data_IF_376299097978
#
_entry.id   IF_376299097978
#
_cell.length_a   1.000
_cell.length_b   1.000
_cell.length_c   1.000
_cell.angle_alpha   90.00
_cell.angle_beta   90.00
_cell.angle_gamma   90.00
#
_symmetry.space_group_name_H-M   'P 1'
#
loop_
_entity.id
_entity.type
_entity.pdbx_description
1 polymer ?
#
# COMPACT_ATOMS: atom_id res chain seq x y z
N UNK A 1 17.08 37.95 -10.03
CA UNK A 1 17.47 37.34 -8.99
C UNK A 1 17.14 35.85 -9.78
N UNK A 2 18.32 35.30 -9.08
CA UNK A 2 18.85 34.19 -9.38
C UNK A 2 18.01 32.88 -8.86
N UNK A 3 17.81 32.26 -9.89
CA UNK A 3 16.96 31.18 -9.77
C UNK A 3 18.00 30.39 -8.44
N UNK A 4 16.86 30.12 -7.28
CA UNK A 4 17.98 28.98 -6.77
C UNK A 4 17.19 27.64 -6.94
N UNK A 5 17.97 26.88 -8.41
CA UNK A 5 17.98 25.35 -8.62
C UNK A 5 17.61 25.01 -7.20
N UNK A 6 16.36 24.23 -6.81
CA UNK A 6 16.02 23.40 -6.27
C UNK A 6 16.45 22.23 -6.18
N UNK A 7 17.57 21.78 -5.53
CA UNK A 7 18.46 20.52 -6.02
C UNK A 7 17.23 19.57 -5.71
N UNK A 8 17.02 18.39 -6.56
CA UNK A 8 15.75 17.18 -5.82
C UNK A 8 16.67 16.77 -5.03
N UNK A 9 15.62 16.15 -3.81
CA UNK A 9 15.57 14.76 -3.02
C UNK A 9 15.09 13.66 -3.18
N UNK A 10 15.94 12.87 -3.16
CA UNK A 10 15.37 11.36 -3.55
C UNK A 10 15.25 10.48 -2.30
N UNK A 11 14.23 10.23 -1.56
CA UNK A 11 13.85 9.13 -0.67
C UNK A 11 14.51 7.68 -1.16
N UNK A 12 14.86 6.78 -0.21
CA UNK A 12 14.94 5.57 -0.59
C UNK A 12 14.28 4.57 0.51
N UNK A 13 13.44 3.76 0.24
CA UNK A 13 12.74 2.79 1.25
C UNK A 13 13.02 1.68 0.81
N UNK A 14 13.52 0.51 1.93
CA UNK A 14 12.90 -0.73 1.28
C UNK A 14 13.53 -1.45 2.70
N UNK A 15 12.53 -3.07 2.30
CA UNK A 15 13.01 -4.13 4.03
C UNK A 15 14.02 -5.17 3.25
N UNK A 16 14.28 -5.44 2.12
CA UNK A 16 15.17 -6.99 1.99
C UNK A 16 15.82 -6.34 0.64
N UNK A 17 16.90 -6.28 0.25
CA UNK A 17 17.80 -6.49 -1.15
C UNK A 17 18.38 -7.73 -1.59
N UNK A 18 18.03 -8.73 -1.98
CA UNK A 18 19.05 -9.98 -2.54
C UNK A 18 20.11 -9.54 -3.31
N UNK A 19 21.30 -10.50 -2.73
CA UNK A 19 22.60 -10.17 -3.35
C UNK A 19 22.50 -9.99 -5.02
N UNK A 20 21.94 -10.96 -5.55
CA UNK A 20 21.96 -10.75 -7.22
C UNK A 20 21.13 -9.09 -7.15
N UNK A 21 20.54 -8.75 -7.15
CA UNK A 21 20.02 -7.03 -7.14
C UNK A 21 20.74 -5.97 -6.73
N UNK A 22 22.02 -6.38 -5.85
CA UNK A 22 23.25 -5.49 -5.48
C UNK A 22 23.36 -4.30 -6.87
N UNK A 23 23.51 -5.23 -8.13
CA UNK A 23 23.81 -4.92 -9.39
C UNK A 23 22.85 -3.68 -9.55
N UNK A 24 22.05 -3.96 -9.38
CA UNK A 24 20.76 -2.78 -9.80
C UNK A 24 20.30 -1.85 -8.57
N UNK A 25 20.79 -1.86 -7.73
CA UNK A 25 21.13 -1.04 -6.93
C UNK A 25 22.50 0.07 -7.03
N UNK A 26 23.06 -0.54 -7.58
CA UNK A 26 24.31 0.36 -7.71
C UNK A 26 24.02 1.13 -9.01
N UNK A 27 23.29 0.30 -9.71
CA UNK A 27 23.07 1.47 -11.03
C UNK A 27 22.14 2.14 -10.76
N UNK A 28 20.70 1.88 -9.93
CA UNK A 28 20.14 3.39 -9.49
C UNK A 28 21.03 4.32 -8.57
N UNK A 29 21.99 4.13 -7.97
CA UNK A 29 22.47 5.10 -7.13
C UNK A 29 23.26 6.11 -7.78
N UNK A 30 23.69 5.38 -8.85
CA UNK A 30 24.82 6.06 -9.83
C UNK A 30 23.84 7.08 -11.22
N UNK A 31 22.68 6.14 -11.41
CA UNK A 31 22.11 7.31 -11.92
C UNK A 31 21.58 8.72 -11.27
N UNK A 32 21.18 8.31 -10.02
CA UNK A 32 20.95 9.69 -9.24
C UNK A 32 22.09 10.55 -9.34
N UNK A 33 23.41 9.69 -8.74
CA UNK A 33 24.51 10.76 -8.52
C UNK A 33 25.13 11.18 -9.86
N UNK A 34 24.82 10.81 -10.75
CA UNK A 34 24.80 11.49 -12.81
C UNK A 34 24.12 12.78 -12.12
N UNK A 35 22.87 12.95 -11.78
CA UNK A 35 22.07 13.92 -11.96
C UNK A 35 22.19 14.92 -10.59
N UNK A 36 22.86 14.62 -10.12
CA UNK A 36 23.19 15.70 -8.49
C UNK A 36 21.97 15.43 -8.10
N UNK A 37 21.09 14.38 -7.50
CA UNK A 37 20.17 14.28 -6.59
C UNK A 37 20.56 14.04 -5.55
N UNK A 38 19.95 14.54 -4.46
CA UNK A 38 20.18 14.89 -3.06
C UNK A 38 19.61 13.38 -2.42
N UNK A 39 20.40 12.57 -1.81
CA UNK A 39 19.82 10.86 -1.81
C UNK A 39 19.61 10.75 0.38
N UNK A 40 18.07 10.48 0.63
CA UNK A 40 17.44 10.51 2.03
C UNK A 40 17.03 8.74 1.96
N UNK A 41 17.78 8.30 2.94
CA UNK A 41 17.51 6.85 2.91
C UNK A 41 17.31 6.63 4.60
N UNK A 42 16.03 5.47 3.95
CA UNK A 42 15.53 4.50 5.35
C UNK A 42 17.16 3.80 6.13
N UNK A 43 16.78 4.23 7.33
CA UNK A 43 17.57 3.86 8.45
C UNK A 43 18.18 2.80 8.13
N UNK A 44 17.16 1.50 8.46
CA UNK A 44 17.45 0.15 8.37
C UNK A 44 18.07 -0.30 7.04
N UNK A 45 17.35 0.53 5.85
CA UNK A 45 17.56 -0.13 4.63
C UNK A 45 19.16 0.51 4.27
N UNK A 46 19.77 1.74 4.44
CA UNK A 46 21.05 1.96 4.46
C UNK A 46 21.87 0.79 5.04
N UNK A 47 22.03 0.67 5.85
CA UNK A 47 22.54 -0.67 6.50
C UNK A 47 23.13 -1.99 5.21
N UNK A 48 21.90 -2.38 4.56
CA UNK A 48 21.35 -3.23 3.97
C UNK A 48 22.28 -2.77 2.27
N UNK A 49 22.50 -1.75 2.13
CA UNK A 49 22.77 -0.96 0.76
C UNK A 49 23.88 -0.44 0.88
N UNK A 50 24.74 -0.37 1.69
CA UNK A 50 25.95 0.33 2.16
C UNK A 50 26.71 -0.18 1.01
N UNK A 51 27.09 -1.17 0.78
CA UNK A 51 28.02 -1.71 -0.06
C UNK A 51 27.77 -1.17 -1.77
N UNK A 52 26.84 -0.78 -1.53
CA UNK A 52 26.14 -0.41 -3.15
C UNK A 52 26.18 0.94 -3.08
N UNK A 53 26.48 2.17 -1.92
CA UNK A 53 26.54 3.53 -2.32
C UNK A 53 28.06 3.87 -2.66
N UNK A 54 28.43 4.24 -3.69
CA UNK A 54 28.97 5.37 -4.17
C UNK A 54 29.95 6.41 -3.29
N UNK A 55 31.66 5.78 -3.22
CA UNK A 55 32.03 6.96 -2.40
C UNK A 55 31.75 8.26 -2.36
N UNK A 56 31.45 8.98 -3.13
CA UNK A 56 31.80 10.59 -3.70
C UNK A 56 30.07 10.84 -2.82
N UNK A 57 29.37 9.42 -2.61
CA UNK A 57 27.90 10.34 -2.42
C UNK A 57 27.45 10.16 -1.47
N UNK A 58 26.74 11.54 -0.75
CA UNK A 58 26.82 12.31 0.12
C UNK A 58 25.10 11.86 0.71
N UNK A 59 24.53 10.91 1.69
CA UNK A 59 23.81 10.14 1.86
C UNK A 59 23.15 10.68 3.51
N UNK A 60 21.94 11.15 3.59
CA UNK A 60 20.99 11.69 5.00
C UNK A 60 20.42 10.32 4.96
N UNK A 61 19.72 10.24 6.09
CA UNK A 61 19.34 9.10 6.97
C UNK A 61 17.56 9.80 7.40
N UNK A 62 16.41 8.97 7.11
CA UNK A 62 15.05 9.31 7.90
C UNK A 62 14.79 7.87 8.62
N UNK A 63 14.29 8.52 9.88
CA UNK A 63 13.56 7.27 10.49
C UNK A 63 11.92 7.09 10.49
N UNK A 64 11.52 8.31 10.23
CA UNK A 64 10.12 8.84 10.60
C UNK A 64 9.42 9.78 9.65
N UNK A 65 8.07 9.73 9.50
CA UNK A 65 7.13 10.86 8.80
C UNK A 65 7.66 12.39 9.08
N UNK A 66 8.56 12.69 10.21
CA UNK A 66 8.79 13.95 10.02
C UNK A 66 10.11 14.26 9.92
N UNK A 67 10.76 13.41 9.65
CA UNK A 67 12.39 13.51 8.94
C UNK A 67 12.31 13.26 7.09
N UNK A 68 10.96 12.84 7.04
CA UNK A 68 10.41 13.39 5.84
C UNK A 68 9.60 14.33 5.08
N UNK A 69 8.90 14.51 6.10
CA UNK A 69 7.73 15.75 5.35
C UNK A 69 8.43 17.23 5.28
N UNK A 70 8.34 17.66 4.13
CA UNK A 70 9.39 18.80 3.29
C UNK A 70 10.77 18.80 2.99
N UNK A 71 11.36 17.32 3.03
CA UNK A 71 12.56 17.22 2.68
C UNK A 71 12.71 16.29 1.33
N UNK A 72 11.82 15.54 1.42
CA UNK A 72 12.02 14.74 0.11
C UNK A 72 10.93 15.32 -1.02
N UNK A 73 11.38 15.46 -2.88
CA UNK A 73 10.36 15.78 -3.33
C UNK A 73 9.92 14.01 -3.90
N UNK A 74 10.40 12.97 -3.53
CA UNK A 74 9.75 12.00 -4.14
C UNK A 74 10.46 10.49 -2.95
N UNK A 75 9.60 9.63 -2.84
CA UNK A 75 9.98 8.09 -2.50
C UNK A 75 10.07 7.36 -3.40
N UNK A 76 11.08 6.45 -3.57
CA UNK A 76 11.20 5.46 -4.05
C UNK A 76 11.52 4.50 -3.06
N UNK A 77 10.59 3.27 -3.28
CA UNK A 77 10.12 2.27 -2.84
C UNK A 77 10.59 0.73 -3.12
N UNK A 78 11.86 0.49 -2.94
CA UNK A 78 12.89 -0.91 -3.12
C UNK A 78 12.42 -1.89 -3.16
N UNK A 79 11.27 -2.62 -3.79
CA UNK A 79 11.05 -3.92 -3.63
C UNK A 79 9.48 -4.23 -4.18
N UNK A 80 8.73 -5.39 -4.07
CA UNK A 80 7.26 -5.84 -4.44
C UNK A 80 6.28 -4.41 -3.73
N UNK A 81 5.24 -5.06 -4.01
CA UNK A 81 3.58 -4.36 -3.51
C UNK A 81 3.68 -4.15 -1.88
N UNK A 82 3.76 -4.92 -1.30
CA UNK A 82 3.99 -5.04 -0.09
C UNK A 82 4.97 -4.04 0.95
N UNK A 83 6.23 -3.70 0.35
CA UNK A 83 7.14 -2.31 0.00
C UNK A 83 6.47 -1.02 0.17
N UNK A 84 5.61 -1.03 -1.24
CA UNK A 84 4.94 0.61 -0.87
C UNK A 84 3.78 0.73 0.26
N UNK A 85 3.65 -0.86 0.69
CA UNK A 85 2.47 -0.65 1.72
C UNK A 85 3.19 -0.07 3.38
N UNK A 86 4.21 -0.68 3.14
CA UNK A 86 4.96 -0.30 4.37
C UNK A 86 5.59 1.32 4.44
N UNK A 87 5.77 2.11 3.16
CA UNK A 87 6.01 3.82 3.18
C UNK A 87 4.70 4.15 3.17
N UNK A 88 3.26 3.84 3.56
CA UNK A 88 2.53 4.63 3.66
C UNK A 88 2.81 5.38 5.55
N UNK A 89 3.12 5.10 6.58
CA UNK A 89 3.36 4.80 8.07
C UNK A 89 4.89 6.54 7.57
N UNK A 90 5.29 6.81 6.38
CA UNK A 90 6.21 7.67 6.36
C UNK A 90 6.11 8.84 5.17
N UNK A 91 4.97 8.43 4.26
CA UNK A 91 4.53 9.38 3.28
C UNK A 91 3.34 9.82 4.00
N UNK A 92 2.50 9.41 4.79
CA UNK A 92 1.15 9.79 5.27
C UNK A 92 0.42 11.50 4.24
N UNK A 93 0.29 12.08 5.16
CA UNK A 93 -0.18 13.58 4.30
C UNK A 93 0.66 14.63 3.48
N UNK A 94 1.75 13.88 4.01
CA UNK A 94 2.93 14.81 3.46
C UNK A 94 2.66 15.13 1.67
N UNK A 95 2.09 14.23 0.87
CA UNK A 95 1.40 14.70 -0.42
C UNK A 95 3.45 14.06 -1.35
N UNK A 96 4.41 13.72 -0.56
CA UNK A 96 5.23 12.87 -1.20
C UNK A 96 5.20 12.01 -2.70
N UNK A 97 5.26 12.00 -3.43
CA UNK A 97 5.20 11.19 -4.48
C UNK A 97 5.83 9.83 -4.08
N UNK A 98 5.21 8.24 -4.14
CA UNK A 98 5.71 7.24 -4.39
C UNK A 98 6.26 6.50 -5.71
N UNK A 99 7.05 6.30 -5.76
CA UNK A 99 7.49 5.19 -7.32
C UNK A 99 8.09 4.09 -6.78
N UNK A 100 7.20 2.90 -7.06
CA UNK A 100 7.58 1.20 -6.81
C UNK A 100 8.53 0.87 -8.16
N UNK A 101 9.54 0.58 -7.02
CA UNK A 101 10.74 0.33 -8.30
C UNK A 101 10.83 -1.33 -8.17
N UNK A 102 10.69 -2.46 -8.56
CA UNK A 102 10.38 -4.03 -8.25
C UNK A 102 11.72 -4.32 -8.36
N UNK A 103 11.69 -5.14 -7.66
CA UNK A 103 13.49 -6.12 -7.84
C UNK A 103 12.55 -7.50 -7.98
N UNK A 104 11.60 -8.05 -8.05
CA UNK A 104 11.32 -9.55 -8.57
C UNK A 104 10.46 -9.44 -9.52
N UNK A 105 9.04 -9.77 -9.05
CA UNK A 105 8.09 -9.94 -10.16
C UNK A 105 7.09 -8.31 -10.18
N UNK A 106 6.88 -8.26 -10.96
CA UNK A 106 6.09 -6.98 -11.43
C UNK A 106 4.66 -6.81 -10.41
N UNK A 107 4.65 -5.74 -9.68
CA UNK A 107 3.22 -5.81 -8.77
C UNK A 107 1.95 -5.39 -9.21
N UNK A 108 1.36 -5.24 -8.81
CA UNK A 108 -0.50 -4.26 -8.95
C UNK A 108 -0.06 -2.63 -8.58
N UNK A 109 1.03 -2.61 -7.67
CA UNK A 109 1.72 -1.24 -7.07
C UNK A 109 3.10 -0.73 -8.01
N UNK A 110 3.71 -1.58 -8.03
CA UNK A 110 5.31 -1.32 -7.97
C UNK A 110 5.29 -1.41 -9.83
N UNK A 111 5.22 -0.28 -10.23
CA UNK A 111 5.02 -0.01 -11.98
C UNK A 111 6.19 -0.42 -12.31
N UNK A 112 7.52 -0.18 -11.82
CA UNK A 112 8.58 -0.55 -12.53
C UNK A 112 9.26 -1.37 -12.30
N UNK A 113 10.06 -2.30 -13.42
CA UNK A 113 10.81 -3.10 -13.44
C UNK A 113 12.66 -2.76 -12.98
N UNK A 114 13.11 -3.62 -12.46
CA UNK A 114 14.66 -3.19 -11.88
C UNK A 114 15.38 -3.13 -13.66
N UNK A 115 15.28 -3.80 -14.66
CA UNK A 115 15.60 -3.37 -15.88
C UNK A 115 15.49 -2.04 -16.43
N UNK A 116 13.89 -1.19 -16.13
CA UNK A 116 13.77 -0.01 -16.71
C UNK A 116 14.39 1.02 -15.43
N UNK A 117 15.26 1.08 -14.58
CA UNK A 117 15.84 1.53 -13.88
C UNK A 117 16.14 3.28 -14.19
N UNK A 118 16.97 3.09 -15.28
CA UNK A 118 17.68 4.27 -15.99
C UNK A 118 16.51 4.99 -16.50
N UNK A 119 15.59 4.38 -17.51
CA UNK A 119 14.70 5.11 -17.69
C UNK A 119 13.61 6.01 -16.80
N UNK A 120 13.20 5.05 -15.79
CA UNK A 120 12.69 5.82 -14.57
C UNK A 120 13.05 6.68 -14.21
N UNK A 121 14.41 6.98 -13.63
CA UNK A 121 14.84 7.86 -13.33
C UNK A 121 15.46 8.74 -14.58
N UNK A 122 15.45 8.71 -15.47
CA UNK A 122 15.74 10.34 -16.36
C UNK A 122 13.74 10.66 -16.44
N UNK A 123 13.16 9.75 -16.61
CA UNK A 123 11.68 10.46 -16.32
C UNK A 123 11.17 11.34 -15.15
N UNK A 124 11.54 10.89 -14.03
CA UNK A 124 11.47 11.63 -12.90
C UNK A 124 12.27 12.65 -12.72
N UNK A 125 13.23 12.74 -12.90
CA UNK A 125 14.12 14.12 -13.31
C UNK A 125 13.78 14.94 -13.98
N UNK A 126 13.26 14.32 -15.19
CA UNK A 126 12.47 15.29 -16.15
C UNK A 126 11.12 16.02 -15.53
N UNK A 127 10.50 15.77 -14.82
CA UNK A 127 9.36 15.82 -14.35
C UNK A 127 8.50 14.80 -15.36
N UNK A 128 8.84 14.19 -16.18
CA UNK A 128 7.53 13.25 -16.91
C UNK A 128 7.14 12.10 -16.64
N UNK A 129 6.10 12.23 -16.09
CA UNK A 129 5.47 10.93 -14.91
C UNK A 129 3.46 12.32 -14.55
N UNK A 130 2.84 11.37 -14.52
CA UNK A 130 1.75 11.18 -13.88
C UNK A 130 1.84 10.94 -12.44
N UNK A 131 0.75 11.59 -11.38
CA UNK A 131 -0.05 11.20 -10.19
C UNK A 131 -1.20 10.62 -10.24
N UNK A 132 -1.03 10.03 -9.66
CA UNK A 132 -2.14 8.66 -9.77
C UNK A 132 -2.93 8.66 -7.88
N UNK A 133 -3.85 9.25 -7.54
CA UNK A 133 -3.89 9.51 -6.26
C UNK A 133 -4.55 8.16 -6.33
N UNK A 134 -4.75 7.34 -4.21
CA UNK A 134 -4.72 6.84 -3.63
C UNK A 134 -5.70 6.53 -2.65
N UNK A 135 -6.92 6.39 -2.42
CA UNK A 135 -7.64 6.41 -1.44
C UNK A 135 -7.25 5.48 -0.27
N UNK A 136 -7.24 6.07 0.55
CA UNK A 136 -6.71 5.32 1.81
C UNK A 136 -8.29 4.64 2.97
N UNK A 137 -8.68 3.40 3.59
CA UNK A 137 -8.93 3.37 4.80
C UNK A 137 -8.35 4.58 5.90
N UNK A 138 -9.30 4.73 6.60
CA UNK A 138 -8.63 5.22 7.96
C UNK A 138 -9.66 4.31 9.33
N UNK A 139 -9.27 3.96 10.44
CA UNK A 139 -9.66 3.41 11.68
C UNK A 139 -9.92 4.86 12.26
N UNK A 140 -10.70 4.96 12.99
CA UNK A 140 -11.41 6.05 14.04
C UNK A 140 -11.56 5.37 15.57
N UNK A 141 -11.88 4.76 15.10
CA UNK A 141 -12.37 3.68 16.66
C UNK A 141 -12.36 1.89 16.60
N UNK A 142 -11.26 1.17 17.00
CA UNK A 142 -10.46 2.18 18.75
C UNK A 142 -9.43 3.00 18.26
N UNK A 143 -9.13 3.92 18.79
CA UNK A 143 -7.77 4.96 18.39
C UNK A 143 -6.34 4.11 18.83
N UNK A 144 -5.45 3.91 18.25
CA UNK A 144 -4.04 3.78 18.68
C UNK A 144 -3.89 2.45 18.53
N UNK A 145 -4.57 1.60 17.92
CA UNK A 145 -4.04 -0.03 17.93
C UNK A 145 -2.60 -0.02 17.33
N UNK A 146 -2.49 0.83 16.35
CA UNK A 146 -1.46 0.26 15.60
C UNK A 146 -0.18 2.10 16.18
N UNK A 147 -0.19 2.57 16.90
CA UNK A 147 0.34 4.23 17.55
C UNK A 147 -0.37 5.02 16.50
N UNK A 148 0.28 5.75 16.12
CA UNK A 148 -0.15 6.98 14.82
C UNK A 148 -0.87 6.73 13.76
N UNK A 149 -0.40 5.36 13.01
CA UNK A 149 -0.48 4.73 11.84
C UNK A 149 -1.78 4.29 11.45
N UNK A 150 -3.15 4.87 11.64
CA UNK A 150 -4.08 4.50 11.58
C UNK A 150 -5.19 4.31 10.05
N UNK A 151 -4.05 4.08 8.99
CA UNK A 151 -4.33 4.30 8.02
C UNK A 151 -3.92 3.33 7.03
N UNK A 152 -4.81 2.61 6.12
CA UNK A 152 -4.56 1.25 5.24
C UNK A 152 -4.91 1.92 3.63
N UNK A 153 -3.66 1.56 2.64
CA UNK A 153 -3.63 1.24 1.64
C UNK A 153 -4.45 0.36 0.41
N UNK A 154 -4.51 -1.00 0.85
CA UNK A 154 -4.99 -1.89 0.99
C UNK A 154 -6.50 -1.82 1.43
N UNK A 155 -6.46 -2.79 2.56
CA UNK A 155 -7.62 -3.16 3.31
C UNK A 155 -7.07 -3.10 4.81
N UNK A 156 -8.23 -3.20 5.70
CA UNK A 156 -8.09 -3.63 7.31
C UNK A 156 -9.13 -5.12 6.90
N UNK A 157 -8.73 -5.96 7.99
CA UNK A 157 -8.87 -7.30 8.18
C UNK A 157 -9.54 -8.02 9.25
N UNK A 158 -10.61 -8.30 9.76
CA UNK A 158 -11.08 -9.03 10.77
C UNK A 158 -11.14 -10.48 10.68
N UNK A 159 -10.06 -11.15 11.03
CA UNK A 159 -10.44 -13.12 11.20
C UNK A 159 -10.40 -13.54 12.37
N UNK A 160 -11.22 -14.49 12.14
CA UNK A 160 -11.00 -15.71 13.93
C UNK A 160 -9.52 -15.94 14.39
N UNK A 161 -9.73 -16.26 15.36
CA UNK A 161 -7.87 -17.10 15.36
C UNK A 161 -8.19 -18.32 15.29
N UNK A 162 -7.62 -19.10 14.18
CA UNK A 162 -7.52 -20.52 13.71
C UNK A 162 -8.19 -21.21 14.45
N UNK A 163 -7.67 -21.62 16.17
CA UNK A 163 -8.05 -22.30 16.77
C UNK A 163 -9.14 -22.09 17.71
N UNK A 164 -10.59 -21.47 17.08
CA UNK A 164 -11.62 -20.87 17.32
C UNK A 164 -12.91 -21.13 16.64
N UNK A 165 -14.23 -20.84 17.35
CA UNK A 165 -15.44 -21.08 16.63
C UNK A 165 -15.40 -19.43 15.44
N UNK A 166 -16.39 -19.74 14.45
CA UNK A 166 -16.48 -18.59 13.33
C UNK A 166 -17.33 -17.25 14.69
N UNK A 167 -16.85 -16.50 13.69
CA UNK A 167 -17.28 -15.51 14.13
C UNK A 167 -19.11 -15.01 13.83
N UNK A 168 -19.57 -13.77 14.43
CA UNK A 168 -20.36 -13.42 14.20
C UNK A 168 -20.28 -11.89 13.99
N UNK A 169 -20.15 -11.46 12.76
CA UNK A 169 -19.71 -10.12 12.43
C UNK A 169 -20.71 -9.32 11.98
N UNK A 170 -21.40 -8.00 12.67
CA UNK A 170 -22.18 -7.21 12.47
C UNK A 170 -21.35 -5.96 11.55
N UNK A 171 -22.35 -5.91 10.51
CA UNK A 171 -21.49 -4.86 9.60
C UNK A 171 -23.02 -3.65 9.65
N UNK A 172 -22.56 -2.47 9.96
CA UNK A 172 -23.32 -1.07 9.64
C UNK A 172 -22.90 -0.31 8.50
N UNK A 173 -23.27 0.74 7.95
CA UNK A 173 -22.96 1.48 6.90
C UNK A 173 -23.79 2.51 6.58
N UNK A 174 -23.29 4.39 7.47
CA UNK A 174 -24.25 4.97 7.24
C UNK A 174 -25.24 4.97 8.89
N UNK A 175 -24.99 4.17 9.67
CA UNK A 175 -25.83 3.36 10.94
C UNK A 175 -26.67 2.77 10.26
N UNK A 176 -26.55 1.90 8.93
CA UNK A 176 -28.01 1.41 8.79
C UNK A 176 -27.30 -0.31 8.83
N UNK A 177 -27.93 -0.90 9.48
CA UNK A 177 -27.83 -2.27 8.89
C UNK A 177 -27.52 -2.73 8.17
N UNK A 178 -26.09 -3.42 7.54
CA UNK A 178 -26.18 -4.28 6.36
C UNK A 178 -26.46 -5.63 6.44
N UNK A 179 -25.57 -6.20 7.51
CA UNK A 179 -26.13 -7.64 7.92
C UNK A 179 -24.72 -8.47 9.02
N UNK A 180 -25.48 -9.69 9.19
CA UNK A 180 -24.25 -10.05 10.12
C UNK A 180 -23.84 -11.76 9.58
N UNK A 181 -22.21 -11.46 9.25
CA UNK A 181 -21.65 -12.30 9.00
C UNK A 181 -21.17 -13.38 9.78
N UNK A 182 -21.47 -14.62 9.24
CA UNK A 182 -21.23 -15.66 10.04
C UNK A 182 -20.01 -16.74 9.07
N UNK A 183 -19.03 -16.50 9.61
CA UNK A 183 -18.00 -17.16 9.01
C UNK A 183 -15.94 -17.07 9.25
N UNK A 184 -15.37 -17.56 8.68
CA UNK A 184 -13.82 -16.95 8.99
C UNK A 184 -13.42 -15.80 9.38
N UNK A 185 -13.82 -14.84 8.63
CA UNK A 185 -13.74 -13.19 9.18
C UNK A 185 -14.51 -12.28 7.83
N UNK A 186 -13.94 -11.22 7.86
CA UNK A 186 -14.49 -9.91 6.72
C UNK A 186 -13.22 -8.99 6.70
N UNK A 187 -13.21 -8.17 5.35
CA UNK A 187 -12.17 -7.42 4.82
C UNK A 187 -12.88 -6.10 4.11
N UNK A 188 -12.35 -5.08 4.55
CA UNK A 188 -12.86 -3.94 4.30
C UNK A 188 -11.70 -3.00 3.50
N UNK A 189 -12.10 -3.50 1.87
CA UNK A 189 -10.79 -2.67 1.23
C UNK A 189 -11.35 -1.61 0.25
N UNK A 190 -9.98 -0.85 0.05
CA UNK A 190 -10.04 0.14 -1.15
C UNK A 190 -10.32 -0.54 -2.48
N UNK A 191 -10.48 0.28 -3.50
CA UNK A 191 -10.30 0.42 -4.77
C UNK A 191 -8.25 -0.46 -4.90
N UNK A 192 -7.47 -0.21 -4.41
CA UNK A 192 -5.95 -0.78 -4.25
C UNK A 192 -6.32 -1.85 -3.82
N UNK A 193 -6.64 -2.32 -2.46
CA UNK A 193 -7.09 -3.34 -2.03
C UNK A 193 -7.46 -4.74 -2.83
N UNK A 194 -8.11 -4.02 -3.09
CA UNK A 194 -9.20 -4.89 -4.43
C UNK A 194 -8.46 -6.44 -4.99
N UNK A 195 -7.79 -5.90 -5.28
CA UNK A 195 -6.48 -6.55 -6.13
C UNK A 195 -5.35 -7.55 -5.20
N UNK A 196 -5.80 -7.28 -4.27
CA UNK A 196 -4.94 -8.03 -2.95
C UNK A 196 -5.58 -9.16 -2.41
N UNK A 197 -6.06 -9.11 -0.72
CA UNK A 197 -6.85 -10.16 -0.57
C UNK A 197 -8.48 -10.26 -0.33
N UNK A 198 -8.71 -9.12 -0.76
CA UNK A 198 -9.92 -9.05 -1.25
C UNK A 198 -10.70 -9.86 -2.35
N UNK A 199 -9.23 -9.82 -3.47
CA UNK A 199 -9.22 -10.36 -4.40
C UNK A 199 -9.69 -12.16 -4.32
N UNK A 200 -8.34 -12.41 -3.21
CA UNK A 200 -8.28 -13.84 -3.03
C UNK A 200 -9.55 -14.70 -1.88
N UNK A 201 -10.19 -13.52 -1.36
CA UNK A 201 -11.32 -13.95 -0.86
C UNK A 201 -12.72 -13.44 -1.75
N UNK A 202 -12.79 -13.90 -3.11
CA UNK A 202 -14.05 -13.47 -3.92
C UNK A 202 -14.95 -12.10 -4.18
N UNK A 203 -13.50 -11.33 -3.83
CA UNK A 203 -13.83 -9.69 -4.26
C UNK A 203 -14.07 -9.14 -5.46
N UNK A 204 -14.61 -8.12 -6.22
CA UNK A 204 -14.39 -7.86 -7.60
C UNK A 204 -13.43 -7.18 -7.44
N UNK A 205 -12.63 -7.19 -9.15
CA UNK A 205 -11.64 -6.27 -8.85
C UNK A 205 -12.52 -4.32 -9.44
N UNK A 206 -11.50 -3.46 -8.94
CA UNK A 206 -12.06 -2.25 -8.88
C UNK A 206 -10.82 -1.78 -9.43
N UNK A 207 -11.22 -0.64 -10.25
CA UNK A 207 -10.06 0.95 -10.86
C UNK A 207 -10.00 0.99 -10.42
N UNK A 208 -8.32 1.65 -10.03
CA UNK A 208 -8.02 2.56 -8.62
C UNK A 208 -8.44 3.77 -8.42
N UNK A 209 -9.04 4.47 -9.40
CA UNK A 209 -9.76 5.79 -9.67
C UNK A 209 -11.06 5.62 -9.22
N UNK A 210 -11.73 4.53 -8.63
CA UNK A 210 -13.13 4.89 -8.17
C UNK A 210 -13.50 4.84 -6.72
N UNK A 211 -14.41 5.84 -6.75
CA UNK A 211 -14.59 5.93 -5.36
C UNK A 211 -15.75 5.23 -4.48
N UNK A 212 -15.30 4.03 -4.05
CA UNK A 212 -15.89 2.89 -3.16
C UNK A 212 -14.72 2.45 -2.59
N UNK A 213 -15.26 1.23 -2.03
CA UNK A 213 -15.08 0.70 -0.97
C UNK A 213 -15.63 -0.57 -1.35
N UNK A 214 -15.14 -1.63 -0.94
CA UNK A 214 -15.92 -3.12 -1.08
C UNK A 214 -15.80 -3.79 0.54
N UNK A 215 -16.71 -4.54 1.01
CA UNK A 215 -16.93 -5.39 2.10
C UNK A 215 -16.91 -6.85 1.19
N UNK A 216 -15.81 -7.79 1.62
CA UNK A 216 -16.06 -8.85 1.02
C UNK A 216 -16.05 -9.73 2.26
N UNK A 217 -16.64 -10.39 2.82
CA UNK A 217 -16.05 -11.81 3.83
C UNK A 217 -15.66 -12.66 3.21
N UNK A 218 -14.98 -13.81 4.35
CA UNK A 218 -14.24 -14.62 4.52
C UNK A 218 -15.05 -15.95 4.67
N UNK A 219 -15.18 -17.01 3.63
CA UNK A 219 -15.51 -18.53 4.19
C UNK A 219 -16.41 -18.29 5.35
N UNK A 220 -17.42 -18.02 4.80
CA UNK A 220 -19.01 -17.53 5.31
C UNK A 220 -19.77 -19.10 5.01
N UNK A 221 -20.77 -19.21 6.58
CA UNK A 221 -21.32 -20.58 6.67
C UNK A 221 -22.56 -20.08 5.88
N UNK A 222 -23.05 -18.73 5.56
CA UNK A 222 -24.26 -18.44 4.66
C UNK A 222 -23.85 -18.39 3.17
N UNK A 223 -24.10 -19.15 2.22
CA UNK A 223 -23.96 -19.55 1.18
C UNK A 223 -24.03 -18.16 -0.02
N UNK A 224 -25.68 -17.77 0.47
CA UNK A 224 -25.72 -16.47 -0.57
C UNK A 224 -25.47 -15.19 -0.31
N UNK A 225 -24.47 -14.90 0.43
CA UNK A 225 -23.62 -13.71 1.32
C UNK A 225 -22.47 -13.42 -0.21
N UNK A 226 -22.48 -12.54 -0.92
CA UNK A 226 -21.78 -11.54 -1.40
C UNK A 226 -21.10 -10.95 -1.13
N UNK A 227 -19.53 -10.16 -1.61
CA UNK A 227 -18.90 -9.07 -1.58
C UNK A 227 -20.02 -7.99 -2.09
N UNK A 228 -20.23 -6.93 -0.87
CA UNK A 228 -20.78 -5.70 -1.52
C UNK A 228 -19.86 -4.66 -1.36
N UNK A 229 -20.45 -3.66 -2.60
CA UNK A 229 -19.22 -2.10 -3.02
C UNK A 229 -19.88 -1.35 -2.43
N UNK A 230 -19.62 -0.04 -1.67
CA UNK A 230 -20.73 0.37 -1.40
C UNK A 230 -19.61 2.08 -1.61
N UNK A 231 -20.07 3.26 -1.53
CA UNK A 231 -19.46 4.38 -1.65
C UNK A 231 -18.08 4.80 -0.64
N UNK A 232 -17.02 4.85 -1.17
CA UNK A 232 -16.34 5.68 -0.14
C UNK A 232 -16.33 6.96 0.60
N UNK A 233 -17.42 7.27 0.26
CA UNK A 233 -17.84 8.39 1.76
C UNK A 233 -18.65 7.39 3.04
N UNK A 234 -19.02 6.49 2.52
CA UNK A 234 -19.67 6.09 3.88
C UNK A 234 -18.82 6.04 5.09
N UNK A 235 -19.45 5.66 6.24
CA UNK A 235 -18.62 5.40 7.40
C UNK A 235 -19.11 4.09 7.46
N UNK A 236 -18.37 3.14 8.44
CA UNK A 236 -18.38 1.72 8.44
C UNK A 236 -18.17 1.10 9.71
N UNK A 237 -19.40 0.53 10.39
CA UNK A 237 -19.35 0.20 11.68
C UNK A 237 -19.57 -0.88 11.75
N UNK A 238 -18.19 -1.90 12.58
CA UNK A 238 -17.93 -3.41 12.84
C UNK A 238 -18.27 -3.87 14.25
N UNK A 239 -19.31 -4.73 14.45
CA UNK A 239 -19.12 -5.19 15.86
C UNK A 239 -19.10 -6.54 15.55
N UNK A 240 -18.10 -7.34 16.54
CA UNK A 240 -17.79 -8.95 16.26
C UNK A 240 -18.46 -9.41 17.87
N UNK A 241 -19.27 -10.80 17.63
CA UNK A 241 -19.74 -10.91 18.72
C UNK A 241 -19.23 -12.74 18.36
N UNK A 242 -19.27 -13.57 19.64
CA UNK A 242 -18.43 -14.84 19.57
C UNK A 242 -18.67 -15.28 21.00
N UNK A 243 -18.33 -16.81 21.14
CA UNK A 243 -18.06 -17.25 22.08
C UNK A 243 -16.61 -16.98 23.03
N UNK A 244 -15.80 -16.86 21.70
CA UNK A 244 -14.34 -16.36 21.91
C UNK A 244 -14.10 -14.48 22.36
N UNK A 245 -13.44 -13.65 23.27
CA UNK A 245 -13.53 -12.56 23.37
C UNK A 245 -12.11 -12.09 22.59
N UNK A 246 -11.88 -12.63 21.69
CA UNK A 246 -10.90 -12.26 20.86
C UNK A 246 -10.54 -12.57 19.23
N UNK A 247 -10.25 -11.47 18.55
CA UNK A 247 -10.33 -11.96 17.29
C UNK A 247 -8.76 -11.22 16.44
N UNK A 248 -8.34 -11.68 15.62
CA UNK A 248 -7.16 -10.95 14.66
C UNK A 248 -7.59 -9.81 14.15
N UNK A 249 -7.25 -8.72 14.19
CA UNK A 249 -7.24 -7.57 12.93
C UNK A 249 -5.98 -6.97 12.52
N UNK A 250 -6.32 -6.41 11.24
CA UNK A 250 -5.34 -6.12 10.43
C UNK A 250 -4.91 -5.13 9.62
N UNK A 251 -3.79 -4.18 9.76
CA UNK A 251 -4.31 -3.14 8.18
C UNK A 251 -3.11 -2.91 7.59
N UNK A 252 -3.15 -3.42 6.08
CA UNK A 252 -2.30 -3.74 5.91
C UNK A 252 -1.09 -4.68 6.00
N UNK A 253 0.20 -4.47 6.18
CA UNK A 253 0.92 -5.52 6.78
C UNK A 253 1.01 -5.30 8.67
N UNK A 254 0.09 -4.54 8.56
CA UNK A 254 0.46 -4.63 10.69
C UNK A 254 -0.70 -5.60 11.24
N UNK A 255 -0.88 -6.30 11.92
CA UNK A 255 -1.48 -6.69 12.60
C UNK A 255 -1.56 -7.18 14.47
N UNK A 256 -2.76 -7.24 14.72
CA UNK A 256 -2.28 -7.21 16.47
C UNK A 256 -4.15 -8.35 16.64
N UNK A 257 -4.27 -8.08 17.78
CA UNK A 257 -5.42 -9.24 18.62
C UNK A 257 -6.30 -7.94 19.07
N UNK A 258 -7.37 -7.70 19.08
CA UNK A 258 -8.56 -6.87 19.50
C UNK A 258 -9.47 -7.67 20.34
N UNK A 259 -10.15 -7.33 21.64
CA UNK A 259 -11.33 -7.86 22.68
C UNK A 259 -12.71 -7.90 21.50
N UNK A 260 -13.58 -8.53 21.37
CA UNK A 260 -14.77 -8.71 20.90
C UNK A 260 -15.51 -7.30 21.77
N UNK A 261 -15.49 -6.80 22.57
CA UNK A 261 -16.67 -5.93 22.99
C UNK A 261 -15.89 -4.62 22.29
N UNK A 262 -15.21 -4.17 21.42
CA UNK A 262 -14.23 -3.11 20.46
C UNK A 262 -15.03 -3.23 19.78
N UNK A 263 -16.13 -1.85 19.17
CA UNK A 263 -16.62 -1.38 18.03
C UNK A 263 -15.53 -0.90 16.91
N UNK A 264 -15.09 -1.22 15.86
CA UNK A 264 -14.48 -0.46 14.93
C UNK A 264 -15.06 0.14 13.96
N UNK A 265 -14.65 1.53 13.52
CA UNK A 265 -15.49 3.01 13.10
C UNK A 265 -14.02 2.53 11.96
N UNK A 266 -14.27 2.45 10.75
CA UNK A 266 -13.68 3.06 9.97
C UNK A 266 -14.11 3.96 8.49
N UNK A 267 -13.70 4.88 8.17
CA UNK A 267 -13.97 5.72 7.06
C UNK A 267 -12.57 6.04 5.99
N UNK A 268 -13.20 6.67 5.01
CA UNK A 268 -12.08 7.53 4.31
C UNK A 268 -10.99 8.18 4.98
N UNK A 269 -9.77 8.58 4.52
CA UNK A 269 -8.96 9.23 5.27
C UNK A 269 -9.31 10.62 4.42
N UNK A 270 -9.02 11.63 5.10
CA UNK A 270 -9.02 12.84 4.70
C UNK A 270 -7.76 13.18 3.31
N UNK A 271 -7.05 12.51 3.26
CA UNK A 271 -5.83 12.69 1.95
C UNK A 271 -5.69 11.14 1.34
N UNK A 272 -4.77 11.44 0.47
CA UNK A 272 -4.57 10.14 -0.94
C UNK A 272 -3.36 9.95 -0.68
N UNK A 273 -2.78 8.83 -0.69
CA UNK A 273 -1.09 8.80 -1.44
C UNK A 273 -0.72 8.89 -2.73
N UNK A 274 -0.17 10.16 -3.24
CA UNK A 274 0.27 10.16 -4.64
C UNK A 274 1.26 8.77 -5.13
N UNK A 275 1.14 7.68 -5.89
CA UNK A 275 1.39 7.30 -6.82
C UNK A 275 1.94 7.74 -7.88
N UNK A 276 3.44 7.43 -8.55
CA UNK A 276 3.82 7.88 -9.70
C UNK A 276 3.60 7.00 -10.63
N UNK A 277 3.09 7.06 -11.87
CA UNK A 277 2.62 6.50 -13.09
C UNK A 277 3.54 7.13 -13.78
N UNK A 278 4.39 6.08 -15.14
CA UNK A 278 4.82 6.58 -15.63
C UNK A 278 4.25 6.57 -17.44
N UNK A 279 4.85 6.91 -18.39
CA UNK A 279 3.98 7.28 -19.52
C UNK A 279 3.57 5.89 -19.61
N UNK A 280 2.52 5.04 -20.66
CA UNK A 280 2.16 3.68 -21.31
C UNK A 280 2.30 2.15 -20.25
N UNK A 281 2.25 3.02 -18.75
CA UNK A 281 1.43 2.25 -17.80
C UNK A 281 0.03 2.29 -17.71
N UNK A 282 -0.63 0.92 -17.81
CA UNK A 282 -2.55 0.65 -17.29
C UNK A 282 -2.73 -0.25 -16.41
N UNK A 283 -3.84 0.24 -15.83
CA UNK A 283 -4.41 -0.73 -14.88
C UNK A 283 -4.44 -1.52 -15.76
N UNK A 284 -5.09 -2.11 -16.74
CA UNK A 284 -6.40 -3.15 -17.75
C UNK A 284 -4.67 -3.82 -18.46
N UNK A 285 -3.80 -3.34 -18.57
CA UNK A 285 -2.49 -4.49 -18.91
C UNK A 285 -1.59 -4.78 -17.90
N UNK A 286 -1.66 -4.37 -16.68
CA UNK A 286 -1.49 -4.98 -15.19
C UNK A 286 -2.23 -6.34 -15.19
N UNK A 287 -3.63 -5.90 -14.85
CA UNK A 287 -4.94 -7.02 -14.47
C UNK A 287 -4.33 -8.52 -16.03
N UNK A 288 -4.48 -8.37 -17.15
CA UNK A 288 -4.52 -8.87 -18.34
C UNK A 288 -3.04 -9.61 -18.23
N UNK A 289 -1.80 -9.06 -17.73
CA UNK A 289 -0.37 -9.95 -17.33
C UNK A 289 -0.36 -10.60 -16.11
N UNK A 290 -0.95 -10.36 -15.42
CA UNK A 290 -0.64 -10.76 -14.00
C UNK A 290 -1.88 -12.10 -13.64
N UNK A 291 -2.95 -11.51 -13.92
CA UNK A 291 -4.29 -12.79 -14.24
C UNK A 291 -4.24 -13.69 -15.48
N UNK A 292 -3.45 -13.31 -16.37
CA UNK A 292 -2.98 -14.44 -17.64
C UNK A 292 -4.41 -14.08 -18.32
N UNK A 293 -5.29 -13.20 -18.26
CA UNK A 293 -6.94 -12.84 -19.16
C UNK A 293 -6.62 -12.68 -20.12
N UNK A 294 -7.35 -13.41 -21.19
CA UNK A 294 -7.10 -13.70 -22.97
C UNK A 294 -5.53 -14.03 -23.27
N UNK A 295 -4.97 -15.18 -22.13
CA UNK A 295 -3.83 -15.83 -22.65
C UNK A 295 -3.74 -17.12 -22.94
N UNK A 296 -4.89 -17.58 -23.78
CA UNK A 296 -5.61 -19.43 -24.36
C UNK A 296 -3.93 -19.32 -24.89
N UNK A 297 -3.74 -20.43 -24.24
CA UNK A 297 -2.32 -21.79 -24.62
C UNK A 297 -3.01 -22.06 -26.64
N UNK A 298 -3.86 -21.57 -26.95
CA UNK A 298 -4.80 -22.10 -28.29
C UNK A 298 -4.15 -21.38 -29.37
N UNK A 299 -3.84 -20.18 -29.04
CA UNK A 299 -3.41 -19.08 -30.26
C UNK A 299 -2.03 -18.63 -30.27
#
# INVERSE_FOLDING_TARGET
MPQTHHTMTVALFGKNLAPENSVYMRKLLNELLKNNVELLVCKPFLEMIADCIPESMQVAVFESYADLKGEADILFSIGGDGTILDTVPFVRDSGIPVLGINMGRLGFLSSISKDEISKAVAHVIAGDFSIEKRTLLELISPESVFGDVKYALNELSLIRNPEHSLLAIKVFVDDVYLNTYWGDGILLATPTGSTAYSLSAGGPIIAPNAHNFVITPIATHNLTVRPVVITDESVIRIQVEGREKKFVFSMDSRSGTLDTSVELVVRKADFCINMVRMEGSDFFGTIRNKLMWGKDNRN
#
